data_IF_067035819157
#
_entry.id   IF_067035819157
#
_cell.length_a   1.000
_cell.length_b   1.000
_cell.length_c   1.000
_cell.angle_alpha   90.00
_cell.angle_beta   90.00
_cell.angle_gamma   90.00
#
_symmetry.space_group_name_H-M   'P 1'
#
loop_
_entity.id
_entity.type
_entity.pdbx_description
1 polymer ?
#
# COMPACT_ATOMS: atom_id res chain seq x y z
N UNK A 1 -21.19 -11.75 16.45
CA UNK A 1 -20.40 -12.57 16.75
C UNK A 1 -19.57 -11.40 17.98
N UNK A 2 -20.14 -12.02 19.04
CA UNK A 2 -18.88 -11.46 20.15
C UNK A 2 -17.64 -12.05 19.84
N UNK A 3 -16.71 -11.29 20.10
CA UNK A 3 -14.96 -12.09 20.49
C UNK A 3 -15.29 -13.37 21.33
N UNK A 4 -15.73 -13.40 22.03
CA UNK A 4 -16.11 -15.31 22.65
C UNK A 4 -16.21 -16.04 22.00
N UNK A 5 -17.33 -15.75 20.76
CA UNK A 5 -16.86 -16.92 19.74
C UNK A 5 -16.28 -17.32 18.70
N UNK A 6 -15.42 -16.71 18.52
CA UNK A 6 -13.99 -17.12 17.90
C UNK A 6 -13.09 -18.06 18.61
N UNK A 7 -12.68 -19.29 17.90
CA UNK A 7 -12.09 -20.31 18.55
C UNK A 7 -10.45 -20.20 18.71
N UNK A 8 -9.98 -19.33 18.16
CA UNK A 8 -9.03 -18.98 17.68
C UNK A 8 -8.30 -18.31 19.35
N UNK A 9 -7.68 -18.35 20.03
CA UNK A 9 -7.34 -17.66 21.17
C UNK A 9 -6.52 -16.78 21.37
N UNK A 10 -5.35 -16.71 20.24
CA UNK A 10 -4.37 -16.19 19.88
C UNK A 10 -5.01 -14.98 19.02
N UNK A 11 -5.90 -15.23 18.06
CA UNK A 11 -6.81 -13.75 17.23
C UNK A 11 -7.84 -13.41 18.87
N UNK A 12 -8.21 -13.78 19.84
CA UNK A 12 -9.48 -13.36 20.40
C UNK A 12 -8.27 -12.09 21.21
N UNK A 13 -7.32 -12.45 21.58
CA UNK A 13 -6.07 -12.06 22.49
C UNK A 13 -5.78 -10.51 21.52
N UNK A 14 -5.26 -10.90 20.37
CA UNK A 14 -5.29 -9.46 19.32
C UNK A 14 -6.06 -8.49 19.11
N UNK A 15 -7.26 -8.77 18.97
CA UNK A 15 -8.53 -8.10 18.78
C UNK A 15 -8.67 -7.42 20.39
N UNK A 16 -8.17 -8.46 21.25
CA UNK A 16 -9.08 -7.86 22.89
C UNK A 16 -10.18 -7.09 23.09
N UNK A 17 -10.72 -5.82 23.58
CA UNK A 17 -12.04 -5.18 23.87
C UNK A 17 -12.28 -4.72 22.31
N UNK A 18 -11.71 -4.60 20.91
CA UNK A 18 -11.88 -3.93 20.58
C UNK A 18 -13.41 -4.08 19.38
N UNK A 19 -13.39 -3.27 18.29
CA UNK A 19 -15.36 -3.62 17.78
C UNK A 19 -14.89 -4.22 16.73
N UNK A 20 -15.67 -5.61 16.92
CA UNK A 20 -16.13 -6.89 15.85
C UNK A 20 -17.32 -6.30 15.25
N UNK A 21 -17.40 -6.28 14.10
CA UNK A 21 -18.50 -6.21 13.05
C UNK A 21 -18.73 -7.20 12.16
N UNK A 22 -20.06 -7.46 11.89
CA UNK A 22 -20.63 -8.30 10.84
C UNK A 22 -20.90 -7.72 9.76
N UNK A 23 -20.89 -7.47 8.66
CA UNK A 23 -21.72 -7.72 7.25
C UNK A 23 -22.10 -8.31 6.69
N UNK A 24 -23.56 -8.02 6.10
CA UNK A 24 -24.37 -9.22 5.26
C UNK A 24 -25.57 -8.72 4.98
N UNK A 25 -25.67 -9.28 3.72
CA UNK A 25 -27.20 -8.68 2.58
C UNK A 25 -27.93 -9.58 2.79
N UNK A 26 -29.00 -9.40 3.20
CA UNK A 26 -30.45 -10.51 3.02
C UNK A 26 -31.21 -10.15 1.90
N UNK A 27 -31.42 -11.16 0.99
CA UNK A 27 -32.62 -11.15 0.15
C UNK A 27 -33.75 -11.97 0.89
N UNK A 28 -34.49 -11.58 0.89
CA UNK A 28 -35.90 -12.53 0.56
C UNK A 28 -35.79 -12.95 2.39
N UNK A 29 -34.79 -12.28 3.42
CA UNK A 29 -34.61 -13.10 4.25
C UNK A 29 -33.55 -14.04 4.59
N UNK A 30 -32.85 -14.53 2.99
CA UNK A 30 -31.96 -15.64 2.87
C UNK A 30 -30.65 -14.96 2.92
N UNK A 31 -29.26 -14.95 3.16
CA UNK A 31 -28.05 -14.63 3.29
C UNK A 31 -27.53 -14.71 1.27
N UNK A 32 -27.21 -13.34 0.94
CA UNK A 32 -26.67 -12.86 -0.05
C UNK A 32 -25.10 -12.88 0.37
N UNK A 33 -24.33 -13.83 -0.69
CA UNK A 33 -23.08 -13.49 -0.65
C UNK A 33 -22.57 -12.06 -1.45
N UNK A 34 -22.50 -11.00 -0.72
CA UNK A 34 -22.17 -9.56 -1.28
C UNK A 34 -20.59 -9.53 -1.78
N UNK A 35 -20.69 -9.59 -3.23
CA UNK A 35 -18.89 -9.23 -3.35
C UNK A 35 -19.40 -8.87 -4.86
N UNK A 36 -18.93 -6.99 -4.55
CA UNK A 36 -18.81 -6.00 -5.94
C UNK A 36 -17.55 -5.51 -6.27
N UNK A 37 -16.52 -5.58 -6.51
CA UNK A 37 -15.45 -5.04 -6.88
C UNK A 37 -15.71 -2.92 -7.51
N UNK A 38 -16.54 -3.23 -8.47
CA UNK A 38 -17.30 -1.66 -8.67
C UNK A 38 -18.44 -1.25 -7.90
N UNK A 39 -18.69 -1.80 -6.59
CA UNK A 39 -19.29 -0.70 -5.94
C UNK A 39 -18.92 -1.07 -4.36
N UNK A 40 -17.69 -0.38 -4.16
CA UNK A 40 -17.30 -0.08 -2.91
C UNK A 40 -18.08 0.35 -1.46
N UNK A 41 -18.66 -0.57 -0.43
CA UNK A 41 -19.07 0.00 0.73
C UNK A 41 -17.84 0.38 1.78
N UNK A 42 -18.13 2.20 2.25
CA UNK A 42 -17.57 2.56 2.97
C UNK A 42 -18.13 2.08 4.80
N UNK A 43 -17.73 1.97 5.31
CA UNK A 43 -17.34 1.68 6.61
C UNK A 43 -16.67 2.64 8.00
N UNK A 44 -17.64 3.37 8.71
CA UNK A 44 -17.09 3.77 9.94
C UNK A 44 -17.79 3.40 11.08
N UNK A 45 -16.49 3.09 12.48
CA UNK A 45 -16.93 2.48 13.45
C UNK A 45 -16.71 3.65 14.53
N UNK A 46 -17.40 3.80 14.99
CA UNK A 46 -16.80 5.06 16.06
C UNK A 46 -15.91 4.31 17.28
N UNK A 47 -14.94 4.63 17.38
CA UNK A 47 -13.74 3.82 18.58
C UNK A 47 -13.31 5.43 19.01
N UNK A 48 -13.00 4.62 20.53
CA UNK A 48 -12.52 5.95 21.55
C UNK A 48 -11.14 4.36 21.65
N UNK A 49 -9.90 5.05 21.30
CA UNK A 49 -8.62 4.51 21.61
C UNK A 49 -8.15 4.52 23.47
N UNK A 50 -7.30 3.67 23.50
CA UNK A 50 -6.86 4.03 24.62
C UNK A 50 -5.05 4.95 24.40
N UNK A 51 -4.66 5.51 25.71
CA UNK A 51 -3.87 6.30 25.46
C UNK A 51 -2.62 5.86 24.59
N UNK A 52 -2.24 4.53 24.63
CA UNK A 52 -1.01 3.88 24.06
C UNK A 52 -1.13 3.92 22.46
N UNK A 53 -2.86 3.36 22.13
CA UNK A 53 -2.78 3.66 21.31
C UNK A 53 -3.10 5.00 20.56
N UNK A 54 -4.07 6.04 21.12
CA UNK A 54 -3.56 7.46 20.76
C UNK A 54 -2.00 7.93 20.56
N UNK A 55 -0.78 7.66 21.11
CA UNK A 55 0.35 7.82 21.28
C UNK A 55 0.80 7.14 19.42
N UNK A 56 0.34 6.62 18.86
CA UNK A 56 0.68 5.78 17.67
C UNK A 56 -0.67 5.60 16.99
N UNK A 57 -1.48 6.30 16.58
CA UNK A 57 -3.04 6.02 15.82
C UNK A 57 -3.16 5.80 14.73
N UNK A 58 -1.93 5.57 13.78
CA UNK A 58 -1.72 5.04 12.35
C UNK A 58 -1.69 3.70 12.63
N UNK A 59 -0.84 2.73 13.86
CA UNK A 59 -1.37 1.56 13.77
C UNK A 59 -2.63 0.75 14.10
N UNK A 60 -3.91 1.45 14.48
CA UNK A 60 -5.16 1.43 14.51
C UNK A 60 -5.17 1.15 13.24
N UNK A 61 -5.35 -0.12 12.74
CA UNK A 61 -6.46 -0.72 11.77
C UNK A 61 -7.64 -1.58 11.95
N UNK A 62 -8.14 -2.41 10.41
CA UNK A 62 -8.62 -3.43 10.44
C UNK A 62 -8.33 -4.65 9.64
N UNK A 63 -8.76 -5.94 10.62
CA UNK A 63 -8.84 -7.11 10.02
C UNK A 63 -10.09 -7.64 9.28
N UNK A 64 -10.10 -8.37 8.09
CA UNK A 64 -10.91 -8.68 7.40
C UNK A 64 -11.13 -10.09 8.36
N UNK A 65 -11.77 -11.32 8.84
CA UNK A 65 -11.91 -12.53 9.47
C UNK A 65 -12.60 -13.38 8.29
N UNK A 66 -12.25 -14.21 7.56
CA UNK A 66 -13.55 -14.80 6.77
C UNK A 66 -13.86 -16.25 7.69
N UNK A 67 -14.66 -17.60 7.25
CA UNK A 67 -15.65 -18.46 7.99
C UNK A 67 -14.61 -19.50 8.68
N UNK A 68 -13.31 -19.46 8.01
CA UNK A 68 -12.49 -20.34 8.35
C UNK A 68 -11.09 -19.54 9.50
N UNK A 69 -11.68 -18.64 10.08
CA UNK A 69 -11.29 -17.39 11.07
C UNK A 69 -9.75 -17.49 10.14
N UNK A 70 -9.60 -17.18 8.69
CA UNK A 70 -7.95 -16.72 8.24
C UNK A 70 -8.25 -15.12 8.28
N UNK A 71 -7.25 -14.25 8.56
CA UNK A 71 -7.08 -12.87 8.83
C UNK A 71 -6.25 -12.53 7.40
N UNK A 72 -6.77 -11.29 7.08
CA UNK A 72 -6.41 -10.38 6.02
C UNK A 72 -6.10 -9.45 6.62
N UNK A 73 -5.37 -8.16 6.34
CA UNK A 73 -5.27 -7.31 6.52
C UNK A 73 -6.10 -6.18 5.33
N UNK A 74 -7.08 -5.25 6.21
CA UNK A 74 -7.73 -4.23 5.50
C UNK A 74 -7.03 -2.75 5.14
N UNK A 75 -5.75 -2.70 3.85
CA UNK A 75 -4.98 -1.78 4.04
C UNK A 75 -5.50 -0.47 4.36
N UNK A 76 -6.38 0.09 3.74
CA UNK A 76 -7.52 1.17 3.58
C UNK A 76 -7.64 1.26 5.25
N UNK A 77 -7.98 0.40 5.89
CA UNK A 77 -8.76 0.81 7.38
C UNK A 77 -7.20 1.59 8.13
N UNK A 78 -7.48 2.70 9.02
CA UNK A 78 -7.41 3.20 10.12
C UNK A 78 -8.19 4.68 10.82
N UNK A 79 -7.41 4.87 11.84
CA UNK A 79 -8.00 5.88 12.69
C UNK A 79 -8.34 7.27 11.95
N UNK A 80 -9.60 7.91 12.39
CA UNK A 80 -9.46 9.05 11.69
C UNK A 80 -10.17 10.02 13.27
N UNK A 81 -9.13 10.50 13.47
CA UNK A 81 -9.18 11.32 14.92
C UNK A 81 -9.61 12.88 15.09
N UNK A 82 -10.49 13.25 13.71
CA UNK A 82 -11.38 14.44 13.53
C UNK A 82 -12.63 13.86 13.89
N UNK A 83 -12.98 12.82 13.41
CA UNK A 83 -14.48 11.95 13.60
C UNK A 83 -14.59 11.03 14.98
N UNK A 84 -13.55 10.29 15.22
CA UNK A 84 -13.60 9.58 16.46
C UNK A 84 -13.59 8.12 15.92
N UNK A 85 -13.48 8.07 14.35
CA UNK A 85 -13.69 6.51 13.71
C UNK A 85 -13.29 5.86 13.45
N UNK A 86 -13.01 4.45 13.44
CA UNK A 86 -11.92 3.89 12.29
C UNK A 86 -12.79 3.36 11.37
N UNK A 87 -12.22 3.68 9.89
CA UNK A 87 -12.72 3.86 8.42
C UNK A 87 -11.93 2.42 7.61
N UNK A 88 -13.16 2.08 6.62
CA UNK A 88 -12.19 1.57 5.72
C UNK A 88 -13.19 1.38 4.71
N UNK A 89 -12.61 0.52 3.31
CA UNK A 89 -13.71 0.51 2.34
C UNK A 89 -13.35 -0.69 1.82
N UNK A 90 -14.58 -1.33 1.72
CA UNK A 90 -14.28 -2.63 1.03
C UNK A 90 -15.63 -3.30 0.50
N UNK A 91 -15.36 -3.98 -0.31
CA UNK A 91 -15.94 -4.94 -1.73
C UNK A 91 -17.13 -6.15 -1.44
N UNK A 92 -16.95 -6.44 -0.92
CA UNK A 92 -17.47 -7.38 0.35
C UNK A 92 -17.91 -7.72 1.44
N UNK A 93 -19.00 -8.36 1.99
CA UNK A 93 -19.08 -8.50 3.68
C UNK A 93 -18.95 -9.98 3.94
N UNK A 94 -18.20 -9.63 5.46
CA UNK A 94 -17.60 -10.25 5.61
C UNK A 94 -17.71 -10.02 7.58
N UNK A 95 -16.58 -10.73 8.33
CA UNK A 95 -16.56 -10.29 9.69
C UNK A 95 -15.36 -9.03 9.68
N UNK A 96 -15.14 -7.93 10.14
CA UNK A 96 -13.96 -6.74 10.23
C UNK A 96 -14.02 -6.65 11.97
N UNK A 97 -12.61 -6.39 12.10
CA UNK A 97 -12.18 -6.72 13.61
C UNK A 97 -11.15 -5.54 13.35
N UNK A 98 -11.72 -4.24 14.41
CA UNK A 98 -10.88 -3.54 14.42
C UNK A 98 -9.63 -3.40 15.09
N UNK A 99 -8.24 -3.43 15.08
CA UNK A 99 -7.22 -3.86 15.44
C UNK A 99 -6.36 -2.40 15.67
N UNK A 100 -5.27 -3.10 16.83
CA UNK A 100 -4.05 -2.19 17.19
C UNK A 100 -2.54 -3.15 16.85
N UNK A 101 -2.39 -3.12 15.63
CA UNK A 101 -0.61 -3.48 15.05
C UNK A 101 0.53 -2.66 15.43
N UNK A 102 1.12 -3.20 16.61
CA UNK A 102 3.00 -2.30 16.18
C UNK A 102 3.54 -3.69 15.65
N UNK A 103 4.48 -3.45 14.69
CA UNK A 103 4.87 -4.27 13.76
C UNK A 103 6.60 -3.65 13.42
N UNK A 104 7.47 -4.29 14.26
CA UNK A 104 8.80 -3.21 14.33
C UNK A 104 9.59 -4.58 13.74
N UNK A 105 10.75 -3.95 13.41
CA UNK A 105 12.02 -5.14 13.10
C UNK A 105 13.55 -5.03 13.79
N UNK A 106 14.34 -5.41 14.02
CA UNK A 106 15.29 -5.17 14.21
C UNK A 106 16.42 -4.47 13.89
N UNK A 107 16.23 -4.32 12.64
CA UNK A 107 17.35 -3.78 11.73
C UNK A 107 17.03 -2.50 11.69
N UNK A 108 16.57 -2.11 11.70
CA UNK A 108 15.75 -0.57 11.84
C UNK A 108 16.61 0.36 12.48
N UNK A 109 17.47 0.23 13.35
CA UNK A 109 18.45 1.01 14.32
C UNK A 109 19.23 2.14 13.56
N UNK A 110 19.85 1.67 12.20
CA UNK A 110 20.40 2.93 11.37
C UNK A 110 19.40 3.38 10.44
N UNK A 111 18.45 3.53 10.44
CA UNK A 111 17.18 3.92 9.25
C UNK A 111 15.97 4.73 10.20
N UNK A 112 16.71 5.48 11.17
CA UNK A 112 15.26 6.45 12.17
C UNK A 112 14.26 7.26 11.47
N UNK A 113 14.60 7.89 10.00
CA UNK A 113 13.57 8.56 9.35
C UNK A 113 13.04 7.64 8.12
N UNK A 114 12.73 6.24 8.01
CA UNK A 114 12.24 5.48 7.54
C UNK A 114 11.78 4.36 8.97
N UNK A 115 11.73 4.41 10.06
CA UNK A 115 11.44 3.41 11.33
C UNK A 115 9.56 3.27 10.97
N UNK A 116 9.25 5.13 11.46
CA UNK A 116 7.72 4.90 11.33
C UNK A 116 7.18 4.78 10.19
N UNK A 117 7.85 5.50 8.68
CA UNK A 117 7.06 4.86 7.55
C UNK A 117 7.42 3.32 7.47
N UNK A 118 7.71 2.64 7.87
CA UNK A 118 8.54 0.82 7.96
C UNK A 118 7.38 0.41 8.60
N UNK A 119 7.09 1.11 9.92
CA UNK A 119 6.22 0.54 10.87
C UNK A 119 4.61 0.39 10.71
N UNK A 120 4.51 1.53 10.26
CA UNK A 120 3.05 2.32 9.84
C UNK A 120 2.52 1.30 8.86
N UNK A 121 3.02 0.97 7.39
CA UNK A 121 3.11 0.27 6.19
C UNK A 121 2.67 -1.22 6.84
N UNK A 122 3.68 -1.93 7.78
CA UNK A 122 3.80 -3.27 8.11
C UNK A 122 2.34 -3.68 9.04
N UNK A 123 1.90 -2.38 9.79
CA UNK A 123 0.58 -2.75 10.65
C UNK A 123 -0.18 -2.40 9.62
N UNK A 124 -0.30 -2.04 8.59
CA UNK A 124 -1.42 -2.27 7.34
C UNK A 124 -1.35 -3.23 6.81
N UNK A 125 -0.57 -3.71 6.45
CA UNK A 125 -0.22 -5.26 6.46
C UNK A 125 0.36 -4.96 4.65
N UNK A 126 0.88 -3.66 4.21
CA UNK A 126 0.95 -3.25 2.87
C UNK A 126 2.64 -3.59 3.04
N UNK A 127 3.07 -3.62 3.94
CA UNK A 127 4.91 -4.22 3.99
C UNK A 127 4.92 -5.26 4.54
N UNK A 128 5.90 -6.27 4.09
CA UNK A 128 6.31 -7.18 4.90
C UNK A 128 7.88 -7.46 5.54
N UNK A 129 8.79 -7.91 5.91
CA UNK A 129 9.62 -8.14 6.11
C UNK A 129 10.34 -9.64 5.34
N UNK A 130 11.71 -8.91 5.18
CA UNK A 130 12.32 -10.31 4.52
C UNK A 130 12.92 -11.34 5.52
N UNK A 131 12.35 -11.43 6.38
CA UNK A 131 12.20 -12.75 7.77
C UNK A 131 11.81 -11.99 8.96
N UNK A 132 11.54 -12.94 9.94
CA UNK A 132 10.26 -12.66 11.33
C UNK A 132 11.06 -11.46 11.71
N UNK A 133 11.79 -10.83 12.15
CA UNK A 133 12.50 -10.21 12.46
C UNK A 133 13.48 -9.00 11.45
N UNK A 134 13.50 -8.75 10.21
CA UNK A 134 14.54 -8.25 9.91
C UNK A 134 13.46 -7.57 8.18
N UNK A 135 13.90 -6.24 8.38
CA UNK A 135 13.04 -5.61 6.91
C UNK A 135 14.27 -5.27 5.77
N UNK A 136 15.33 -5.35 6.22
CA UNK A 136 16.64 -5.01 5.35
C UNK A 136 16.70 -3.64 4.46
N UNK A 137 16.34 -2.77 5.22
CA UNK A 137 16.46 -1.23 4.85
C UNK A 137 17.28 -0.73 3.67
N UNK A 138 18.42 -0.68 3.78
CA UNK A 138 19.20 -0.94 2.65
C UNK A 138 19.40 -1.56 1.52
N UNK A 139 18.82 -2.88 1.65
CA UNK A 139 18.54 -3.70 0.09
C UNK A 139 17.86 -2.82 -0.64
N UNK A 140 18.53 -3.24 -2.56
CA UNK A 140 17.43 -2.30 -3.39
C UNK A 140 16.46 -3.51 -3.49
N UNK A 141 15.25 -2.77 -3.71
CA UNK A 141 13.55 -3.33 -4.00
C UNK A 141 13.87 -3.58 -5.33
N UNK A 142 13.01 -5.25 -5.81
CA UNK A 142 13.00 -5.45 -6.92
C UNK A 142 11.96 -4.31 -7.62
N UNK A 143 11.77 -4.55 -9.06
CA UNK A 143 10.90 -4.07 -9.76
C UNK A 143 9.18 -4.73 -9.34
N UNK A 144 9.45 -5.71 -9.02
CA UNK A 144 8.39 -7.15 -8.66
C UNK A 144 7.50 -6.45 -7.71
N UNK A 145 8.76 -6.25 -6.46
CA UNK A 145 7.93 -6.23 -4.85
C UNK A 145 7.50 -4.97 -5.09
N UNK A 146 7.99 -3.80 -5.71
CA UNK A 146 7.65 -2.37 -5.65
C UNK A 146 6.31 -2.56 -6.23
N UNK A 147 6.08 -2.81 -7.04
CA UNK A 147 4.60 -3.07 -7.91
C UNK A 147 4.01 -3.82 -7.22
N UNK A 148 4.27 -4.72 -6.25
CA UNK A 148 3.37 -5.57 -5.44
C UNK A 148 2.65 -4.51 -4.14
N UNK A 149 3.76 -3.74 -3.69
CA UNK A 149 3.68 -2.95 -2.73
C UNK A 149 2.61 -1.91 -3.08
N UNK A 150 3.13 -1.57 -4.19
CA UNK A 150 2.37 0.08 -4.87
C UNK A 150 0.67 -0.78 -4.88
N UNK A 151 0.16 -1.95 -5.68
CA UNK A 151 -1.06 -2.28 -6.02
C UNK A 151 -1.63 -2.49 -4.74
N UNK A 152 -1.43 -2.84 -3.72
CA UNK A 152 -1.59 -3.25 -2.34
C UNK A 152 -1.96 -1.95 -1.42
N UNK A 153 -0.95 -0.79 -1.58
CA UNK A 153 -1.08 0.59 -1.35
C UNK A 153 -2.19 0.86 -1.39
N UNK A 154 -2.93 0.91 -2.84
CA UNK A 154 -3.66 1.96 -3.39
C UNK A 154 -5.16 0.76 -3.37
N UNK A 155 -4.89 -0.29 -2.61
CA UNK A 155 -6.01 -1.79 -2.97
C UNK A 155 -6.44 -1.97 -4.01
N UNK A 156 -5.87 -1.67 -5.34
CA UNK A 156 -5.97 -1.74 -6.91
C UNK A 156 -6.43 -3.17 -6.97
N UNK A 157 -7.32 -3.38 -8.27
CA UNK A 157 -7.92 -4.84 -8.60
C UNK A 157 -8.25 -4.54 -9.83
N UNK A 158 -7.87 -5.77 -10.86
CA UNK A 158 -8.77 -5.94 -12.31
C UNK A 158 -8.65 -7.23 -12.45
N UNK A 159 -9.06 -7.64 -13.21
CA UNK A 159 -9.34 -8.85 -14.00
C UNK A 159 -8.45 -8.52 -15.18
N UNK A 160 -7.40 -9.41 -15.42
CA UNK A 160 -6.52 -9.76 -16.75
C UNK A 160 -6.90 -10.92 -17.02
N UNK A 161 -5.97 -11.14 -18.45
CA UNK A 161 -5.71 -12.32 -19.48
C UNK A 161 -4.98 -12.47 -19.99
N UNK A 162 -3.73 -11.84 -19.45
CA UNK A 162 -2.53 -12.11 -20.25
C UNK A 162 -1.84 -11.27 -18.69
N UNK A 163 0.05 -11.70 -19.22
CA UNK A 163 1.07 -10.65 -18.45
C UNK A 163 2.12 -10.49 -19.21
N UNK A 164 3.31 -9.69 -18.77
CA UNK A 164 4.06 -10.04 -19.19
C UNK A 164 4.70 -11.49 -19.66
N UNK A 165 5.64 -11.56 -20.59
CA UNK A 165 6.25 -13.30 -20.82
C UNK A 165 7.76 -13.34 -19.85
N UNK A 166 8.42 -12.66 -19.06
CA UNK A 166 8.86 -13.24 -17.89
C UNK A 166 8.25 -13.30 -16.52
N UNK A 167 6.90 -13.10 -16.53
CA UNK A 167 6.23 -13.25 -15.05
C UNK A 167 5.24 -14.14 -15.55
N UNK A 168 5.93 -15.58 -14.21
CA UNK A 168 5.02 -17.11 -14.57
C UNK A 168 4.10 -16.60 -13.84
N UNK A 169 2.99 -17.76 -13.92
CA UNK A 169 1.86 -17.70 -13.35
C UNK A 169 1.92 -18.30 -11.55
N UNK A 170 2.99 -19.16 -11.52
CA UNK A 170 3.82 -19.20 -10.06
C UNK A 170 4.08 -18.35 -8.90
N UNK A 171 4.70 -17.19 -9.89
CA UNK A 171 5.13 -16.06 -9.01
C UNK A 171 4.51 -15.62 -8.04
N UNK A 172 4.98 -15.20 -7.11
CA UNK A 172 3.82 -14.48 -5.74
C UNK A 172 3.57 -12.88 -6.06
N UNK A 173 4.29 -12.42 -7.02
CA UNK A 173 4.09 -10.88 -8.03
C UNK A 173 3.10 -11.45 -9.48
N UNK A 174 2.48 -12.33 -9.32
CA UNK A 174 1.83 -12.63 -10.53
C UNK A 174 0.46 -11.68 -10.66
N UNK A 175 0.07 -11.63 -9.92
CA UNK A 175 -1.07 -11.08 -10.00
C UNK A 175 -1.02 -9.31 -9.42
N UNK A 176 -0.29 -9.24 -8.84
CA UNK A 176 -0.20 -7.24 -8.65
C UNK A 176 0.79 -6.89 -10.10
N UNK A 177 1.85 -7.78 -11.07
CA UNK A 177 1.97 -7.54 -11.99
C UNK A 177 0.87 -7.27 -13.20
N UNK A 178 -0.02 -8.48 -13.10
CA UNK A 178 -1.08 -9.04 -14.09
C UNK A 178 -2.32 -7.59 -13.75
N UNK A 179 -2.46 -6.80 -12.59
CA UNK A 179 -3.44 -5.82 -12.52
C UNK A 179 -2.32 -4.43 -12.93
N UNK A 180 -1.17 -4.61 -12.50
CA UNK A 180 -0.26 -3.45 -13.16
C UNK A 180 -0.18 -2.99 -14.32
N UNK A 181 -0.22 -4.46 -15.36
CA UNK A 181 0.11 -4.20 -16.89
C UNK A 181 -1.98 -4.00 -17.52
N UNK A 182 -2.41 -5.01 -16.81
CA UNK A 182 -3.97 -4.36 -17.26
C UNK A 182 -4.46 -2.75 -17.20
N UNK A 183 -4.26 -1.99 -15.97
CA UNK A 183 -4.23 -1.03 -15.54
C UNK A 183 -3.32 0.06 -16.69
N UNK A 184 -2.86 -0.66 -16.72
CA UNK A 184 -1.76 0.45 -17.87
C UNK A 184 -0.84 1.31 -17.00
N UNK A 185 -0.47 0.65 -15.91
CA UNK A 185 0.55 0.98 -14.77
C UNK A 185 1.93 0.46 -15.38
N UNK A 186 2.03 -0.72 -15.57
CA UNK A 186 3.22 -1.15 -15.62
C UNK A 186 3.23 -1.20 -17.71
N UNK A 187 4.15 -1.15 -17.99
CA UNK A 187 4.24 -0.79 -19.57
C UNK A 187 5.21 -1.66 -20.40
N UNK A 188 5.88 -2.25 -19.51
CA UNK A 188 7.12 -2.83 -19.64
C UNK A 188 8.28 -2.44 -20.36
N UNK A 189 9.44 -2.96 -20.82
CA UNK A 189 10.46 -2.11 -21.34
C UNK A 189 10.81 -2.55 -22.98
N UNK A 190 10.04 -3.54 -23.40
CA UNK A 190 10.02 -3.44 -24.79
C UNK A 190 9.62 -5.67 -24.63
N UNK A 191 9.05 -5.70 -26.17
CA UNK A 191 9.65 -7.10 -26.31
C UNK A 191 8.26 -7.63 -25.26
N UNK A 192 7.48 -7.45 -24.90
CA UNK A 192 6.34 -8.31 -23.91
C UNK A 192 7.20 -8.51 -22.21
N UNK A 193 7.90 -7.81 -22.20
CA UNK A 193 9.27 -8.23 -20.68
C UNK A 193 8.95 -7.12 -19.97
N UNK A 194 8.72 -7.61 -18.09
CA UNK A 194 8.69 -6.92 -17.38
C UNK A 194 10.11 -5.94 -16.63
N UNK A 195 11.01 -7.46 -16.73
CA UNK A 195 12.28 -7.72 -15.61
C UNK A 195 11.72 -7.25 -14.24
N UNK A 196 10.93 -8.16 -13.79
CA UNK A 196 10.29 -8.78 -11.97
C UNK A 196 11.65 -8.50 -10.90
N UNK A 197 12.70 -8.91 -11.26
CA UNK A 197 13.69 -9.58 -10.30
C UNK A 197 14.84 -8.01 -10.47
N UNK A 198 14.70 -8.00 -11.24
CA UNK A 198 15.72 -6.41 -11.39
C UNK A 198 16.00 -5.36 -10.05
N UNK A 199 16.72 -4.88 -9.63
CA UNK A 199 16.27 -3.44 -8.62
C UNK A 199 15.50 -2.34 -9.77
N UNK A 200 14.52 -1.95 -8.79
CA UNK A 200 13.83 -0.87 -9.95
C UNK A 200 14.52 0.67 -9.53
N UNK A 201 15.03 1.24 -10.24
CA UNK A 201 15.27 2.62 -10.79
C UNK A 201 14.61 3.70 -9.83
N UNK A 202 15.29 4.56 -9.38
CA UNK A 202 14.12 5.99 -8.65
C UNK A 202 13.13 6.47 -9.53
N UNK A 203 13.84 6.77 -11.37
CA UNK A 203 12.69 7.10 -12.22
C UNK A 203 11.25 6.61 -12.38
N UNK A 204 11.96 5.05 -12.73
CA UNK A 204 11.09 3.91 -12.93
C UNK A 204 10.01 3.73 -11.74
N UNK A 205 10.18 3.69 -10.25
CA UNK A 205 9.72 3.94 -9.22
C UNK A 205 8.34 5.07 -9.60
N UNK A 206 9.02 5.91 -9.75
CA UNK A 206 8.36 7.72 -9.34
C UNK A 206 7.32 7.56 -11.02
N UNK A 207 7.78 6.90 -11.92
CA UNK A 207 6.90 6.80 -13.31
C UNK A 207 5.81 6.03 -13.26
N UNK A 208 6.25 4.76 -12.58
CA UNK A 208 4.93 3.87 -12.08
C UNK A 208 3.63 4.13 -11.32
N UNK A 209 4.29 5.28 -9.91
CA UNK A 209 3.30 5.79 -9.26
C UNK A 209 2.84 7.33 -9.76
N UNK A 210 3.42 7.75 -10.51
CA UNK A 210 2.92 8.82 -10.80
C UNK A 210 1.76 8.81 -11.99
N UNK A 211 2.00 7.27 -13.03
CA UNK A 211 0.87 6.93 -13.45
C UNK A 211 -0.10 6.62 -13.01
N UNK A 212 -0.10 5.43 -12.38
CA UNK A 212 -1.49 5.30 -11.38
C UNK A 212 -2.36 6.07 -10.72
N UNK A 213 -1.59 7.46 -9.80
CA UNK A 213 -1.96 8.52 -9.09
C UNK A 213 -3.03 9.37 -9.93
N UNK A 214 -2.18 9.42 -11.07
CA UNK A 214 -2.60 10.00 -12.53
C UNK A 214 -4.33 9.47 -12.76
N UNK A 215 -4.30 8.33 -13.08
CA UNK A 215 -5.25 7.48 -13.80
C UNK A 215 -6.78 7.32 -12.86
N UNK A 216 -6.06 6.83 -11.47
CA UNK A 216 -7.19 6.33 -10.73
C UNK A 216 -6.73 7.20 -9.02
N UNK A 217 -6.75 7.51 -8.95
CA UNK A 217 -6.30 8.77 -7.78
C UNK A 217 -6.28 10.16 -7.35
N UNK A 218 -6.39 10.60 -8.73
CA UNK A 218 -7.06 12.21 -8.84
C UNK A 218 -6.11 12.90 -9.47
N UNK A 219 -4.65 12.72 -9.07
CA UNK A 219 -3.73 13.34 -9.46
C UNK A 219 -4.08 13.98 -11.16
N UNK A 220 -3.06 15.01 -11.52
CA UNK A 220 -3.23 15.42 -12.81
C UNK A 220 -1.61 15.70 -13.02
N UNK A 221 -1.19 14.53 -14.40
CA UNK A 221 0.09 15.04 -14.64
C UNK A 221 0.25 16.60 -15.06
N UNK A 222 1.08 17.26 -15.17
CA UNK A 222 1.54 18.31 -15.37
C UNK A 222 2.82 18.43 -16.43
N UNK A 223 2.72 19.37 -17.19
CA UNK A 223 3.99 19.64 -18.41
C UNK A 223 5.18 20.48 -17.95
N UNK A 224 4.50 21.50 -17.07
CA UNK A 224 5.30 22.37 -16.37
C UNK A 224 6.91 21.43 -15.54
N UNK A 225 8.03 21.25 -16.08
CA UNK A 225 9.01 20.84 -15.47
C UNK A 225 9.56 21.81 -14.38
N UNK A 226 9.26 23.42 -14.39
CA UNK A 226 10.47 23.99 -13.62
C UNK A 226 10.65 23.69 -12.21
N UNK A 227 9.30 23.26 -11.69
CA UNK A 227 9.82 22.59 -10.58
C UNK A 227 11.00 21.70 -10.37
N UNK A 228 11.43 21.05 -11.34
CA UNK A 228 12.93 20.41 -11.24
C UNK A 228 13.64 21.16 -11.86
N UNK A 229 14.24 22.39 -12.11
CA UNK A 229 14.96 23.30 -12.01
C UNK A 229 16.19 23.41 -10.71
N UNK A 230 15.47 23.00 -9.25
CA UNK A 230 16.30 23.15 -8.34
C UNK A 230 17.06 21.64 -7.86
N UNK A 231 17.11 21.00 -8.78
CA UNK A 231 18.18 19.62 -8.72
C UNK A 231 18.80 19.85 -9.95
N UNK A 232 20.61 19.69 -9.39
CA UNK A 232 21.43 19.55 -10.01
C UNK A 232 21.84 18.35 -11.24
N UNK A 233 21.21 17.23 -10.43
CA UNK A 233 20.82 15.96 -11.79
C UNK A 233 19.84 16.10 -12.30
N UNK A 234 19.11 16.87 -12.95
CA UNK A 234 17.68 16.99 -13.62
C UNK A 234 17.90 16.75 -15.35
N UNK A 235 18.96 16.70 -15.69
CA UNK A 235 19.71 16.54 -16.78
C UNK A 235 19.66 15.00 -17.03
N UNK A 236 19.50 14.46 -16.30
CA UNK A 236 19.81 12.45 -16.11
C UNK A 236 18.08 11.81 -15.72
N UNK A 237 17.01 12.44 -16.05
CA UNK A 237 16.05 12.43 -16.14
C UNK A 237 15.63 11.89 -17.64
N UNK A 238 14.93 10.33 -17.58
CA UNK A 238 14.82 10.81 -18.65
C UNK A 238 13.43 10.97 -19.24
N UNK A 239 13.71 11.21 -20.72
CA UNK A 239 12.20 11.98 -21.34
C UNK A 239 10.44 11.34 -20.50
N UNK A 240 10.35 10.07 -20.74
CA UNK A 240 9.38 9.66 -20.57
C UNK A 240 8.95 9.71 -18.84
N UNK A 241 9.51 10.25 -18.12
CA UNK A 241 10.09 10.43 -16.71
C UNK A 241 9.51 11.67 -16.19
N UNK A 242 10.13 12.67 -17.37
CA UNK A 242 9.92 14.13 -16.57
C UNK A 242 8.49 14.55 -16.22
N UNK A 243 7.43 14.44 -16.81
CA UNK A 243 6.00 15.13 -16.12
C UNK A 243 5.48 14.27 -15.44
N UNK A 244 5.94 12.78 -14.64
CA UNK A 244 5.78 12.52 -13.71
C UNK A 244 6.65 12.75 -12.19
N UNK A 245 7.77 12.82 -12.85
CA UNK A 245 9.09 13.31 -11.03
C UNK A 245 8.43 14.57 -11.25
N UNK A 246 7.98 15.80 -12.14
CA UNK A 246 7.85 16.93 -11.72
C UNK A 246 6.73 16.62 -10.98
N UNK A 247 5.60 16.04 -11.32
CA UNK A 247 4.50 16.37 -10.57
C UNK A 247 4.45 15.75 -9.03
N UNK A 248 5.17 14.19 -8.76
CA UNK A 248 5.62 13.99 -7.71
C UNK A 248 6.36 15.10 -6.66
N UNK A 249 7.04 16.25 -7.46
CA UNK A 249 7.95 17.32 -6.71
C UNK A 249 6.97 17.94 -6.13
N UNK A 250 5.78 18.54 -7.21
CA UNK A 250 5.14 19.46 -6.93
C UNK A 250 4.03 18.99 -5.58
N UNK A 251 3.58 17.74 -5.56
CA UNK A 251 2.90 17.51 -4.71
C UNK A 251 3.78 16.96 -3.53
N UNK A 252 4.94 16.82 -3.53
CA UNK A 252 5.61 16.89 -2.05
C UNK A 252 5.96 15.57 -1.83
N UNK A 253 5.48 14.19 -2.69
CA UNK A 253 5.71 12.81 -2.39
C UNK A 253 7.37 12.55 -2.42
N UNK A 254 7.76 13.75 -3.63
CA UNK A 254 9.52 13.61 -3.72
C UNK A 254 9.98 14.93 -3.16
N UNK A 255 11.08 14.50 -2.31
CA UNK A 255 11.47 15.96 -1.62
C UNK A 255 13.24 15.91 -2.56
N UNK A 256 13.41 14.83 -2.90
CA UNK A 256 15.58 14.58 -3.31
C UNK A 256 15.97 14.78 -1.91
N UNK A 257 17.14 14.93 -1.98
CA UNK A 257 18.39 15.13 -0.75
C UNK A 257 19.71 15.53 -1.66
N UNK A 258 20.24 16.51 -1.11
CA UNK A 258 21.71 17.02 -1.35
C UNK A 258 21.13 17.93 -3.01
N UNK A 259 19.98 18.30 -2.71
CA UNK A 259 19.89 19.17 -4.65
C UNK A 259 19.66 18.15 -5.47
N UNK A 260 19.55 16.59 -5.27
CA UNK A 260 19.32 15.64 -5.90
C UNK A 260 18.46 15.12 -6.34
N UNK A 261 17.76 14.26 -7.14
CA UNK A 261 16.40 13.51 -7.42
C UNK A 261 17.54 11.91 -7.56
N UNK A 262 18.56 11.68 -8.21
CA UNK A 262 19.12 10.63 -8.49
C UNK A 262 18.39 9.77 -9.12
N UNK A 263 17.93 10.12 -10.63
CA UNK A 263 17.03 9.25 -10.95
C UNK A 263 17.47 8.03 -11.88
N UNK A 264 18.76 7.47 -11.98
CA UNK A 264 19.63 6.43 -12.43
C UNK A 264 19.75 5.47 -11.49
N UNK A 265 19.58 5.77 -10.20
CA UNK A 265 20.21 5.24 -8.69
C UNK A 265 18.98 3.85 -8.47
N UNK A 266 19.25 2.71 -7.80
CA UNK A 266 18.43 2.04 -7.89
C UNK A 266 17.97 2.32 -6.33
N UNK A 267 16.30 1.91 -5.77
CA UNK A 267 15.52 2.44 -4.86
C UNK A 267 15.98 1.64 -3.79
N UNK A 268 16.24 2.20 -2.49
CA UNK A 268 16.32 1.04 -1.18
C UNK A 268 14.87 0.25 -0.90
N UNK A 269 14.57 -0.59 -0.08
CA UNK A 269 13.54 -0.89 0.52
C UNK A 269 13.25 0.12 1.70
N UNK A 270 14.15 0.92 2.49
CA UNK A 270 13.60 2.33 3.57
C UNK A 270 13.04 3.14 2.54
N UNK A 271 13.69 3.84 1.77
CA UNK A 271 13.21 4.61 0.35
C UNK A 271 11.73 4.50 -0.22
N UNK A 272 11.78 3.29 -0.41
CA UNK A 272 10.20 2.67 -0.90
C UNK A 272 9.33 2.84 -0.02
N UNK A 273 9.22 2.42 1.03
CA UNK A 273 8.74 2.34 1.79
C UNK A 273 8.05 3.97 2.94
N UNK A 274 8.65 5.09 2.58
CA UNK A 274 8.73 5.87 2.87
C UNK A 274 7.94 6.99 1.88
N UNK A 275 8.33 6.86 0.42
CA UNK A 275 7.50 7.00 -0.45
C UNK A 275 5.96 6.72 -0.40
N UNK A 276 5.55 5.25 -0.53
CA UNK A 276 4.51 4.46 -0.20
C UNK A 276 3.83 4.91 1.04
N UNK A 277 4.69 5.05 1.70
CA UNK A 277 3.57 6.15 3.01
C UNK A 277 3.16 7.70 2.86
N UNK A 278 4.48 8.21 2.77
CA UNK A 278 3.49 9.32 1.53
C UNK A 278 1.96 9.24 0.82
N UNK A 279 2.32 8.45 -0.39
CA UNK A 279 1.16 8.09 -1.20
C UNK A 279 -0.12 8.10 -0.44
N UNK A 280 0.38 6.68 0.58
CA UNK A 280 -0.78 6.23 1.93
C UNK A 280 -1.61 7.36 2.38
N UNK A 281 -0.60 8.14 2.73
CA UNK A 281 -1.91 9.60 3.59
C UNK A 281 -2.23 10.26 2.46
N UNK A 282 -1.83 10.87 1.29
CA UNK A 282 -2.51 11.74 0.34
C UNK A 282 -3.72 11.09 -0.38
N UNK A 283 -3.53 9.67 -0.57
CA UNK A 283 -4.79 9.53 -1.84
C UNK A 283 -5.36 7.78 -1.10
N UNK A 284 -5.18 8.13 -0.01
CA UNK A 284 -5.50 6.20 0.61
C UNK A 284 -6.78 6.69 1.25
N UNK A 285 -8.11 6.49 1.59
CA UNK A 285 -8.94 7.16 2.04
C UNK A 285 -9.93 6.19 2.57
#
# INVERSE_FOLDING_TARGET
>A
MDVSQIEDEELRQLIGRRPIIQLSLRIDGEDFPWNNPDSPVRVAIPYTPTEEELANPEHITVWHIDRDAKVTPVPNGRYDEETGTVTFSITHFSWFAVVYVHKTFGDLAGVGWARKPIEVMASKGIIQGTGPDTFSPASNITRADYTVLLIRTLGLRAEFTDNFDDVKEDAYYYEAVGIAKKLGIALGDGDNRFNPEEPISRQDLMTLSARVLDKYMGLKLSDDIHVLDRFIDKGDIAEYALSGIATLVKEGLIVGSDSRISPLANTTRAEAAVFLYRVYNSYVK
#
